data_IF_475238785416
#
_entry.id   IF_475238785416
#
_cell.length_a   1.000
_cell.length_b   1.000
_cell.length_c   1.000
_cell.angle_alpha   90.00
_cell.angle_beta   90.00
_cell.angle_gamma   90.00
#
_symmetry.space_group_name_H-M   'P 1'
#
loop_
_entity.id
_entity.type
_entity.pdbx_description
1 polymer ?
#
# COMPACT_ATOMS: atom_id res chain seq x y z
N UNK A 1 17.00 -13.91 -26.94
CA UNK A 1 17.74 -12.57 -26.94
C UNK A 1 15.63 -12.19 -27.18
N UNK A 2 15.50 -11.66 -25.95
CA UNK A 2 14.16 -10.41 -25.99
C UNK A 2 14.59 -8.85 -26.23
N UNK A 3 14.74 -8.17 -27.25
CA UNK A 3 14.82 -6.82 -27.52
C UNK A 3 14.16 -6.15 -26.04
N UNK A 4 14.75 -5.42 -25.70
CA UNK A 4 14.63 -4.42 -24.43
C UNK A 4 14.28 -3.05 -25.56
N UNK A 5 12.64 -3.17 -25.57
CA UNK A 5 12.22 -2.28 -26.30
C UNK A 5 12.48 -0.65 -25.57
N UNK A 6 13.01 0.49 -25.86
CA UNK A 6 13.25 1.25 -25.80
C UNK A 6 12.57 1.89 -24.55
N UNK A 7 12.86 1.91 -23.07
CA UNK A 7 12.67 2.63 -21.99
C UNK A 7 13.55 4.05 -22.31
N UNK A 8 12.52 4.50 -22.87
CA UNK A 8 13.14 6.19 -22.93
C UNK A 8 13.43 7.13 -21.88
N UNK A 9 14.53 6.52 -21.52
CA UNK A 9 15.19 7.10 -19.64
C UNK A 9 14.37 8.96 -19.86
N UNK A 10 14.36 8.77 -18.53
CA UNK A 10 13.97 9.76 -17.79
C UNK A 10 14.78 11.38 -18.07
N UNK A 11 14.68 12.07 -18.68
CA UNK A 11 15.64 13.48 -18.03
C UNK A 11 15.95 13.64 -17.16
N UNK A 12 16.81 14.52 -16.78
CA UNK A 12 16.94 15.03 -15.30
C UNK A 12 15.56 15.77 -14.79
N UNK A 13 15.04 16.78 -15.64
CA UNK A 13 13.70 17.28 -14.89
C UNK A 13 12.81 16.47 -14.56
N UNK A 14 12.77 15.12 -15.67
CA UNK A 14 11.52 14.33 -15.01
C UNK A 14 11.68 13.53 -13.87
N UNK A 15 12.95 13.25 -13.62
CA UNK A 15 13.31 11.99 -12.43
C UNK A 15 13.63 13.24 -11.21
N UNK A 16 14.00 14.67 -11.45
CA UNK A 16 13.61 15.62 -10.03
C UNK A 16 12.13 15.65 -9.96
N UNK A 17 11.35 15.38 -11.13
CA UNK A 17 9.77 15.87 -10.56
C UNK A 17 9.16 14.84 -10.12
N UNK A 18 9.67 13.14 -10.40
CA UNK A 18 9.72 12.21 -9.97
C UNK A 18 10.04 12.18 -8.54
N UNK A 19 10.82 12.25 -8.04
CA UNK A 19 11.46 12.18 -6.65
C UNK A 19 10.58 13.13 -6.37
N UNK A 20 10.26 14.00 -6.07
CA UNK A 20 9.24 14.85 -5.71
C UNK A 20 8.63 14.36 -4.79
N UNK A 21 7.45 14.45 -6.35
CA UNK A 21 6.14 13.56 -5.82
C UNK A 21 5.84 12.50 -5.16
N UNK A 22 7.02 11.21 -5.86
CA UNK A 22 6.78 10.38 -4.40
C UNK A 22 7.43 10.53 -2.97
N UNK A 23 7.86 11.35 -2.78
CA UNK A 23 8.55 12.25 -1.35
C UNK A 23 7.02 12.65 -0.94
N UNK A 24 6.47 13.51 -1.49
CA UNK A 24 4.62 13.73 -1.16
C UNK A 24 3.67 12.78 -0.78
N UNK A 25 4.36 11.52 -2.04
CA UNK A 25 3.49 10.46 -1.64
C UNK A 25 3.46 9.87 -0.64
N UNK A 26 5.05 9.32 -0.73
CA UNK A 26 5.49 8.73 1.04
C UNK A 26 5.06 9.57 1.99
N UNK A 27 5.16 10.67 2.35
CA UNK A 27 4.81 11.63 3.78
C UNK A 27 3.15 11.21 4.12
N UNK A 28 2.40 11.76 3.10
CA UNK A 28 1.17 11.66 2.98
C UNK A 28 0.64 10.02 3.16
N UNK A 29 1.36 9.33 2.93
CA UNK A 29 0.96 7.72 2.96
C UNK A 29 1.25 6.92 4.40
N UNK A 30 2.71 7.68 4.40
CA UNK A 30 3.01 7.19 5.71
C UNK A 30 1.62 7.43 6.79
N UNK A 31 1.42 8.66 6.82
CA UNK A 31 0.46 9.57 7.75
C UNK A 31 -1.00 8.65 7.58
N UNK A 32 -1.32 8.30 6.35
CA UNK A 32 -2.83 7.83 6.04
C UNK A 32 -2.60 6.06 6.39
N UNK A 33 -1.49 5.62 6.89
CA UNK A 33 -1.34 4.28 6.85
C UNK A 33 -1.35 4.16 8.79
N UNK A 34 -0.66 5.06 9.22
CA UNK A 34 -0.59 4.99 10.92
C UNK A 34 -1.92 5.52 11.44
N UNK A 35 -2.94 5.91 10.40
CA UNK A 35 -4.06 6.50 11.23
C UNK A 35 -5.27 5.42 10.98
N UNK A 36 -4.79 4.41 10.04
CA UNK A 36 -5.57 3.30 9.52
C UNK A 36 -5.59 1.63 10.09
N UNK A 37 -3.95 1.33 10.39
CA UNK A 37 -3.74 0.39 9.77
C UNK A 37 -3.13 -0.19 11.39
N UNK A 38 -2.54 -1.41 11.23
CA UNK A 38 -1.73 -2.06 12.75
C UNK A 38 -2.79 -1.55 14.06
N UNK A 39 -2.45 -1.25 15.02
CA UNK A 39 -3.08 -0.70 15.70
C UNK A 39 -3.85 -0.31 16.38
N UNK A 40 -4.31 0.79 15.59
CA UNK A 40 -5.53 1.84 14.80
C UNK A 40 -6.81 0.43 14.52
N UNK A 41 -5.93 -0.27 13.44
CA UNK A 41 -7.42 -1.73 12.89
C UNK A 41 -7.83 -2.42 13.89
N UNK A 42 -6.97 -2.74 14.63
CA UNK A 42 -7.12 -3.51 15.72
C UNK A 42 -8.13 -3.36 16.59
N UNK A 43 -7.66 -1.84 17.33
CA UNK A 43 -8.74 -0.85 17.60
C UNK A 43 -9.47 -1.19 17.42
N UNK A 44 -9.96 -0.75 16.26
CA UNK A 44 -11.28 -0.21 15.73
C UNK A 44 -12.15 -1.84 16.14
N UNK A 45 -11.59 -2.92 15.44
CA UNK A 45 -11.93 -4.22 15.26
C UNK A 45 -12.54 -4.65 17.06
N UNK A 46 -11.63 -4.12 17.94
CA UNK A 46 -11.91 -4.66 19.55
C UNK A 46 -13.05 -3.47 20.10
N UNK A 47 -13.28 -2.34 19.68
CA UNK A 47 -14.86 -1.60 19.79
C UNK A 47 -15.84 -1.87 19.00
N UNK A 48 -15.71 -2.59 18.20
CA UNK A 48 -17.09 -3.59 17.56
C UNK A 48 -17.59 -4.56 18.25
N UNK A 49 -16.07 -5.12 19.17
CA UNK A 49 -16.72 -6.38 19.91
C UNK A 49 -15.73 -7.77 19.35
N UNK A 50 -15.03 -7.41 18.79
CA UNK A 50 -14.24 -8.33 17.90
C UNK A 50 -13.75 -9.29 19.05
N UNK A 51 -13.77 -10.69 19.29
CA UNK A 51 -12.91 -11.73 20.16
C UNK A 51 -11.65 -11.73 19.35
N UNK A 52 -11.03 -12.41 20.79
CA UNK A 52 -9.34 -12.67 20.29
C UNK A 52 -9.32 -13.45 18.83
N UNK A 53 -9.43 -14.63 18.53
CA UNK A 53 -8.97 -15.03 16.93
C UNK A 53 -9.70 -14.64 16.20
N UNK A 54 -10.52 -13.61 16.04
CA UNK A 54 -10.62 -12.85 14.83
C UNK A 54 -9.31 -11.70 14.88
N UNK A 55 -9.53 -10.77 15.73
CA UNK A 55 -8.04 -10.04 16.45
C UNK A 55 -6.74 -10.67 16.07
N UNK A 56 -6.46 -11.98 16.28
CA UNK A 56 -5.24 -12.93 15.77
C UNK A 56 -4.93 -13.19 14.25
N UNK A 57 -6.45 -13.06 13.78
CA UNK A 57 -6.22 -13.19 12.00
C UNK A 57 -5.88 -11.80 11.17
N UNK A 58 -6.76 -10.86 12.11
CA UNK A 58 -6.87 -9.78 11.65
C UNK A 58 -5.57 -9.32 11.60
N UNK A 59 -4.67 -8.92 12.69
CA UNK A 59 -3.80 -9.18 12.91
C UNK A 59 -2.24 -9.48 11.70
N UNK A 60 -2.10 -10.98 11.68
CA UNK A 60 -1.71 -12.03 10.61
C UNK A 60 -2.13 -11.36 9.50
N UNK A 61 -2.96 -10.62 8.90
CA UNK A 61 -3.24 -10.11 7.35
C UNK A 61 -2.12 -9.52 6.82
N UNK A 62 -0.99 -8.62 7.11
CA UNK A 62 0.22 -8.37 6.75
C UNK A 62 0.89 -9.40 6.21
N UNK A 63 1.13 -9.99 7.07
CA UNK A 63 1.97 -11.63 6.41
C UNK A 63 1.14 -12.26 5.92
N UNK A 64 0.17 -12.90 5.89
CA UNK A 64 -1.06 -13.38 5.34
C UNK A 64 -0.89 -12.74 3.86
N UNK A 65 -1.29 -11.89 3.00
CA UNK A 65 -1.22 -10.97 1.70
C UNK A 65 0.14 -11.11 1.17
N UNK A 66 1.38 -11.19 2.13
CA UNK A 66 2.68 -10.88 1.32
C UNK A 66 2.24 -12.11 0.16
N UNK A 67 2.25 -13.05 -0.53
CA UNK A 67 2.13 -13.75 -1.47
C UNK A 67 1.68 -13.28 -2.57
N UNK A 68 0.77 -12.28 -2.66
CA UNK A 68 0.40 -11.08 -3.77
C UNK A 68 1.42 -10.46 -4.19
N UNK A 69 2.15 -10.46 -3.61
CA UNK A 69 3.78 -10.06 -3.86
C UNK A 69 4.31 -10.63 -5.32
N UNK A 70 3.95 -11.23 -5.63
CA UNK A 70 3.98 -12.51 -6.59
C UNK A 70 2.90 -11.53 -8.03
N UNK A 71 1.88 -11.63 -7.88
CA UNK A 71 0.81 -11.09 -8.65
C UNK A 71 1.47 -9.52 -8.94
N UNK A 72 1.94 -8.98 -7.94
CA UNK A 72 2.55 -7.69 -8.75
C UNK A 72 3.68 -7.85 -9.31
N UNK A 73 5.04 -8.67 -8.94
CA UNK A 73 5.75 -8.69 -9.76
C UNK A 73 5.07 -8.97 -11.56
N UNK A 74 4.36 -9.91 -11.37
CA UNK A 74 3.67 -10.26 -12.57
C UNK A 74 3.69 -9.20 -13.58
N UNK A 75 2.65 -8.33 -12.76
CA UNK A 75 1.48 -7.17 -13.09
C UNK A 75 2.69 -6.25 -13.92
N UNK A 76 3.86 -5.73 -12.55
CA UNK A 76 4.63 -4.86 -13.18
C UNK A 76 5.27 -5.13 -15.04
N UNK A 77 5.59 -6.71 -15.28
CA UNK A 77 6.33 -7.34 -16.42
C UNK A 77 5.39 -6.59 -17.20
N UNK A 78 4.16 -6.47 -17.12
CA UNK A 78 2.96 -6.46 -18.25
C UNK A 78 2.70 -4.68 -18.56
N UNK A 79 2.76 -4.08 -17.27
CA UNK A 79 1.79 -2.90 -17.20
C UNK A 79 3.24 -1.56 -16.86
N UNK A 80 4.08 -1.97 -16.13
CA UNK A 80 5.49 -0.95 -15.74
C UNK A 80 5.17 -1.30 -13.99
N UNK A 81 6.21 -0.24 -13.87
CA UNK A 81 6.31 -0.18 -12.52
C UNK A 81 5.22 0.71 -11.92
N UNK A 82 5.16 2.07 -12.73
CA UNK A 82 4.35 3.18 -12.32
C UNK A 82 3.34 3.01 -12.13
N UNK A 83 2.66 2.34 -13.33
CA UNK A 83 0.70 2.07 -13.75
C UNK A 83 0.47 0.99 -12.52
N UNK A 84 1.19 0.11 -12.14
CA UNK A 84 1.34 -1.10 -11.13
C UNK A 84 0.93 -0.38 -9.90
N UNK A 85 2.09 0.18 -9.27
CA UNK A 85 1.85 0.79 -8.01
C UNK A 85 0.51 2.08 -8.44
N UNK A 86 0.59 2.79 -8.84
CA UNK A 86 -0.87 3.68 -8.59
C UNK A 86 -2.16 3.17 -8.63
N UNK A 87 -1.79 1.86 -9.74
CA UNK A 87 -3.52 1.29 -9.67
C UNK A 87 -3.77 0.54 -8.25
N UNK A 88 -2.73 -0.11 -7.86
CA UNK A 88 -2.54 -0.67 -6.51
C UNK A 88 -2.83 0.37 -5.14
N UNK A 89 -2.32 1.49 -5.65
CA UNK A 89 -2.19 1.90 -4.16
C UNK A 89 -4.09 3.07 -4.43
N UNK A 90 -4.04 2.85 -5.48
CA UNK A 90 -5.91 3.57 -6.07
C UNK A 90 -6.96 2.59 -5.32
N UNK A 91 -6.64 1.37 -5.42
CA UNK A 91 -7.77 -0.15 -4.79
C UNK A 91 -7.46 -0.75 -3.71
N UNK A 92 -6.11 0.07 -2.84
CA UNK A 92 -5.58 0.01 -1.77
C UNK A 92 -7.01 0.97 -1.05
N UNK A 93 -6.96 2.40 -1.66
CA UNK A 93 -7.47 3.06 -0.76
C UNK A 93 -8.66 3.48 -0.73
N UNK A 94 -9.41 2.42 -2.13
CA UNK A 94 -11.04 2.03 -1.74
C UNK A 94 -11.46 1.22 -1.07
N UNK A 95 -10.67 -0.12 -0.76
CA UNK A 95 -10.93 -0.97 -0.20
C UNK A 95 -10.67 -0.30 1.70
N UNK A 96 -10.04 0.78 1.84
CA UNK A 96 -9.59 1.58 3.37
C UNK A 96 -11.24 2.18 3.04
N UNK A 97 -11.57 2.93 2.17
CA UNK A 97 -12.89 3.57 2.08
C UNK A 97 -13.94 2.71 2.38
N UNK A 98 -14.17 1.23 2.26
CA UNK A 98 -15.24 0.50 2.85
C UNK A 98 -14.87 0.42 4.33
N UNK A 99 -13.82 0.15 5.17
CA UNK A 99 -13.74 0.47 6.43
C UNK A 99 -14.68 1.66 6.97
N UNK A 100 -15.17 2.34 6.27
CA UNK A 100 -16.36 3.68 6.41
C UNK A 100 -17.47 2.84 6.88
N UNK A 101 -17.57 2.22 6.23
CA UNK A 101 -19.33 1.90 6.06
C UNK A 101 -19.57 0.33 7.13
N UNK A 102 -18.74 0.04 8.22
CA UNK A 102 -18.45 -0.89 9.13
C UNK A 102 -19.54 -0.85 10.21
N UNK A 103 -19.37 0.60 10.72
CA UNK A 103 -20.54 0.91 11.43
C UNK A 103 -21.74 1.07 11.12
N UNK A 104 -22.43 1.76 10.06
CA UNK A 104 -23.80 1.45 9.38
C UNK A 104 -23.90 0.02 8.86
N UNK A 105 -23.12 -0.81 8.27
CA UNK A 105 -23.27 -2.24 8.60
C UNK A 105 -23.79 -2.56 10.05
N UNK A 106 -22.82 -2.28 11.28
CA UNK A 106 -23.18 -3.07 12.30
C UNK A 106 -24.24 -2.75 12.67
N UNK A 107 -24.80 -1.11 12.75
CA UNK A 107 -26.13 -1.04 13.39
C UNK A 107 -27.29 -1.14 12.17
N UNK A 108 -26.99 -1.68 11.07
CA UNK A 108 -28.49 -2.05 10.47
C UNK A 108 -28.37 -3.51 10.27
N UNK A 109 -27.61 -4.42 10.07
CA UNK A 109 -27.58 -5.39 10.24
C UNK A 109 -27.22 -6.04 11.40
N UNK A 110 -25.65 -6.25 11.82
CA UNK A 110 -25.84 -7.32 12.72
C UNK A 110 -23.77 -6.70 12.95
N UNK A 111 -23.42 -7.03 14.31
CA UNK A 111 -22.42 -7.22 14.89
C UNK A 111 -21.48 -8.05 13.71
N UNK A 112 -21.87 -9.12 13.53
CA UNK A 112 -20.97 -10.15 12.78
C UNK A 112 -21.26 -9.46 11.32
N UNK A 113 -21.76 -9.13 10.69
CA UNK A 113 -21.61 -8.47 9.53
C UNK A 113 -20.99 -7.06 9.14
N UNK A 114 -20.90 -6.08 10.50
CA UNK A 114 -19.73 -5.47 10.39
C UNK A 114 -18.14 -5.71 10.21
N UNK A 115 -18.27 -6.97 11.71
CA UNK A 115 -16.52 -7.51 11.29
C UNK A 115 -15.84 -8.47 10.59
N UNK A 116 -17.43 -8.84 9.63
CA UNK A 116 -17.05 -9.41 7.70
C UNK A 116 -16.75 -8.40 6.92
N UNK A 117 -17.71 -7.27 6.97
CA UNK A 117 -17.05 -6.14 6.50
C UNK A 117 -15.57 -5.51 6.70
N UNK A 118 -15.43 -5.38 7.96
CA UNK A 118 -13.99 -5.28 8.18
C UNK A 118 -13.10 -6.06 7.91
N UNK A 119 -13.06 -7.46 7.90
CA UNK A 119 -11.83 -8.03 7.50
C UNK A 119 -11.88 -8.57 6.21
N UNK A 120 -13.34 -8.17 5.01
CA UNK A 120 -12.69 -8.33 3.82
C UNK A 120 -12.40 -6.85 3.31
N UNK A 121 -12.14 -5.13 4.03
CA UNK A 121 -11.98 -4.50 3.68
C UNK A 121 -10.84 -4.47 4.01
N UNK A 122 -10.00 -5.07 5.06
CA UNK A 122 -8.35 -5.15 5.43
C UNK A 122 -7.83 -6.06 4.61
N UNK A 123 -8.34 -7.07 4.76
CA UNK A 123 -7.95 -8.70 3.46
C UNK A 123 -7.73 -7.66 1.96
N UNK A 124 -8.22 -7.10 1.67
CA UNK A 124 -8.51 -6.29 0.31
C UNK A 124 -7.10 -5.33 -0.01
N UNK A 125 -7.19 -4.27 1.31
CA UNK A 125 -6.09 -3.19 1.64
C UNK A 125 -4.98 -4.17 1.54
N UNK A 126 -4.33 -5.11 2.58
CA UNK A 126 -3.46 -5.91 2.42
C UNK A 126 -2.35 -6.46 1.18
N UNK A 127 -3.61 -6.99 0.72
CA UNK A 127 -3.16 -7.69 -0.42
C UNK A 127 -2.84 -6.34 -1.80
N UNK A 128 -3.95 -5.71 -1.87
CA UNK A 128 -3.41 -4.51 -2.88
C UNK A 128 -2.10 -3.90 -2.57
N UNK A 129 -2.02 -3.24 -1.08
CA UNK A 129 -0.76 -3.19 -0.62
C UNK A 129 0.61 -3.63 -1.15
N UNK A 130 0.18 -5.02 -0.69
CA UNK A 130 1.27 -6.28 -1.32
C UNK A 130 1.62 -6.43 -2.41
N UNK A 131 0.69 -6.47 -3.35
CA UNK A 131 0.89 -5.76 -4.89
C UNK A 131 1.84 -4.84 -5.26
N UNK A 132 1.08 -3.56 -4.92
CA UNK A 132 1.62 -2.40 -5.46
C UNK A 132 3.04 -2.14 -4.61
N UNK A 133 3.73 -2.91 -3.50
CA UNK A 133 4.38 -2.93 -2.63
C UNK A 133 5.91 -3.12 -3.20
N UNK A 134 5.93 -4.11 -4.13
CA UNK A 134 6.60 -4.45 -4.55
C UNK A 134 7.26 -3.81 -5.95
N UNK A 135 6.80 -2.63 -6.79
CA UNK A 135 7.03 -1.53 -7.75
C UNK A 135 7.42 -0.77 -6.96
N UNK A 136 7.82 -0.51 -5.56
CA UNK A 136 8.62 0.61 -5.01
C UNK A 136 9.93 1.14 -5.13
N UNK A 137 10.89 -0.42 -5.51
CA UNK A 137 11.69 -0.45 -5.40
C UNK A 137 12.27 -0.38 -7.30
N UNK A 138 11.60 -0.65 -7.95
CA UNK A 138 11.73 -0.44 -9.07
C UNK A 138 11.47 0.89 -9.79
N UNK A 139 10.85 1.74 -9.26
CA UNK A 139 9.96 3.10 -9.90
C UNK A 139 11.20 3.99 -8.64
N UNK A 140 11.74 3.56 -7.64
CA UNK A 140 12.88 4.47 -6.69
C UNK A 140 14.33 4.29 -8.01
N UNK A 141 14.47 3.02 -8.55
CA UNK A 141 15.37 3.08 -9.61
C UNK A 141 15.44 4.00 -10.83
N UNK A 142 13.89 3.84 -11.44
CA UNK A 142 14.02 4.95 -12.51
C UNK A 142 14.10 6.15 -11.88
N UNK A 143 13.50 6.86 -10.96
CA UNK A 143 13.37 8.28 -11.03
C UNK A 143 15.36 8.72 -10.01
N UNK A 144 15.85 7.55 -10.03
CA UNK A 144 17.06 8.26 -9.44
C UNK A 144 18.05 7.67 -10.40
N UNK A 145 19.34 7.82 -9.99
CA UNK A 145 20.72 7.43 -10.95
C UNK A 145 21.62 6.87 -9.78
N UNK A 146 22.29 6.05 -10.16
CA UNK A 146 23.53 5.48 -8.82
C UNK A 146 24.18 6.11 -7.99
N UNK A 147 24.57 7.58 -8.46
CA UNK A 147 25.42 8.56 -8.03
C UNK A 147 24.03 9.29 -6.57
N UNK A 148 22.62 9.43 -6.86
CA UNK A 148 22.03 9.89 -6.08
C UNK A 148 21.07 8.99 -5.04
N UNK A 149 20.81 7.98 -5.81
CA UNK A 149 20.18 6.62 -5.02
C UNK A 149 20.24 6.60 -3.76
N UNK A 150 21.51 6.28 -3.02
CA UNK A 150 21.41 6.24 -1.78
C UNK A 150 20.79 7.36 -0.52
N UNK A 151 21.33 8.58 -1.13
CA UNK A 151 20.38 9.79 -0.50
C UNK A 151 19.32 9.78 -0.78
N UNK A 152 18.36 9.09 -1.76
CA UNK A 152 17.29 9.32 -1.85
C UNK A 152 16.72 8.78 -0.91
N UNK A 153 17.22 7.49 -1.00
CA UNK A 153 16.43 6.57 -0.08
C UNK A 153 16.60 6.98 1.08
N UNK A 154 17.84 7.36 1.84
CA UNK A 154 17.75 7.88 3.01
C UNK A 154 16.40 9.08 3.38
N UNK A 155 16.09 9.87 2.55
CA UNK A 155 15.34 11.17 2.47
C UNK A 155 14.16 10.39 2.92
N UNK A 156 13.71 9.44 1.79
CA UNK A 156 12.42 8.36 1.40
C UNK A 156 12.03 7.84 3.15
N UNK A 157 13.03 7.56 4.10
CA UNK A 157 13.29 6.51 5.55
C UNK A 157 12.83 7.77 6.61
N UNK A 158 13.68 8.77 6.34
CA UNK A 158 13.68 10.35 6.95
C UNK A 158 12.01 10.60 7.24
N UNK A 159 11.68 10.93 5.41
CA UNK A 159 10.49 10.98 5.61
C UNK A 159 9.30 9.95 6.36
N UNK A 160 9.11 9.08 6.68
CA UNK A 160 8.51 7.96 7.22
C UNK A 160 8.85 7.54 8.76
N UNK A 161 9.86 8.19 9.26
CA UNK A 161 10.00 7.70 10.40
C UNK A 161 9.67 9.30 11.31
N UNK A 162 9.82 10.19 10.81
CA UNK A 162 9.14 11.54 11.38
C UNK A 162 7.74 11.49 11.94
N UNK A 163 7.00 9.95 11.81
CA UNK A 163 5.42 10.17 12.73
C UNK A 163 5.42 8.23 12.55
#
# INVERSE_FOLDING_TARGET
MIAITDTEELSPAQKKKGQRAYLWFNRLNALSYAALADSILILYAIKLGAGDPFIAVLSSLVYFTSPFTMVGKHLIGKLGAAKNFGTAWFSRNVAAALMILVPIVRIKFSQAAGLELLFIAAFLFFSFRSIGGVAMTPLMGEITSDQDRGTYISRVWLNFSLF
#
